data_IF_137483255653
#
_entry.id   IF_137483255653
#
_cell.length_a   1.000
_cell.length_b   1.000
_cell.length_c   1.000
_cell.angle_alpha   90.00
_cell.angle_beta   90.00
_cell.angle_gamma   90.00
#
_symmetry.space_group_name_H-M   'P 1'
#
loop_
_entity.id
_entity.type
_entity.pdbx_description
1 polymer ?
#
# COMPACT_ATOMS: atom_id res chain seq x y z
N UNK A 1 3.23 -2.84 23.34
CA UNK A 1 1.49 -1.45 23.91
C UNK A 1 1.13 -2.97 23.94
N UNK A 2 -0.64 -3.09 24.78
CA UNK A 2 -0.99 -4.46 24.72
C UNK A 2 -2.21 -4.04 23.74
N UNK A 3 -2.80 -4.97 23.21
CA UNK A 3 -3.42 -5.13 21.86
C UNK A 3 -4.03 -4.43 21.76
N UNK A 4 -3.56 -3.54 20.67
CA UNK A 4 -3.89 -2.20 20.14
C UNK A 4 -4.78 -3.19 18.88
N UNK A 5 -5.81 -3.28 19.32
CA UNK A 5 -6.76 -4.26 18.33
C UNK A 5 -6.96 -3.25 17.16
N UNK A 6 -6.86 -4.04 16.05
CA UNK A 6 -6.16 -3.02 14.41
C UNK A 6 -7.21 -1.56 14.24
N UNK A 7 -7.21 -0.90 14.47
CA UNK A 7 -8.12 0.32 14.37
C UNK A 7 -9.09 0.17 13.11
N UNK A 8 -8.85 -0.78 12.11
CA UNK A 8 -10.11 -1.31 11.04
C UNK A 8 -10.97 -1.97 12.83
N UNK A 9 -10.65 -3.23 12.93
CA UNK A 9 -11.29 -4.14 14.30
C UNK A 9 -12.58 -3.12 14.97
N UNK A 10 -12.04 -1.97 15.40
CA UNK A 10 -12.44 -1.19 16.50
C UNK A 10 -13.89 -0.12 15.58
N UNK A 11 -13.36 -0.53 14.26
CA UNK A 11 -14.35 0.57 13.18
C UNK A 11 -15.23 -0.49 12.60
N UNK A 12 -15.03 -1.47 12.66
CA UNK A 12 -16.16 -2.84 12.45
C UNK A 12 -16.96 -3.03 13.43
N UNK A 13 -16.37 -3.35 15.09
CA UNK A 13 -16.76 -3.77 15.93
C UNK A 13 -17.79 -2.90 16.70
N UNK A 14 -17.23 -1.68 16.97
CA UNK A 14 -18.30 -0.38 17.18
C UNK A 14 -19.99 -0.39 16.42
N UNK A 15 -20.00 0.00 15.46
CA UNK A 15 -21.17 -0.07 14.80
C UNK A 15 -21.77 -1.76 14.86
N UNK A 16 -21.23 -2.74 14.98
CA UNK A 16 -21.77 -3.75 14.85
C UNK A 16 -22.54 -3.88 16.58
N UNK A 17 -21.46 -3.48 17.32
CA UNK A 17 -21.88 -3.78 18.84
C UNK A 17 -22.95 -3.09 19.04
N UNK A 18 -23.34 -1.90 18.12
CA UNK A 18 -24.81 -1.09 18.17
C UNK A 18 -25.82 -1.46 17.85
N UNK A 19 -25.21 -2.30 16.35
CA UNK A 19 -26.43 -2.69 15.50
C UNK A 19 -26.78 -3.99 16.09
N UNK A 20 -26.12 -4.87 16.94
CA UNK A 20 -26.67 -5.85 17.65
C UNK A 20 -27.54 -6.04 18.44
N UNK A 21 -27.55 -4.88 19.40
CA UNK A 21 -28.51 -4.65 20.31
C UNK A 21 -29.89 -4.46 19.67
N UNK A 22 -29.85 -4.26 18.56
CA UNK A 22 -31.17 -3.99 17.66
C UNK A 22 -31.89 -5.03 16.75
N UNK A 23 -31.10 -6.32 16.61
CA UNK A 23 -31.52 -7.46 16.05
C UNK A 23 -31.93 -7.56 16.97
N UNK A 24 -33.62 -8.11 16.67
CA UNK A 24 -34.57 -9.32 17.24
C UNK A 24 -34.34 -10.42 17.07
N UNK A 25 -33.53 -11.59 18.07
CA UNK A 25 -33.10 -12.69 18.24
C UNK A 25 -33.87 -13.87 18.72
N UNK A 26 -35.55 -13.01 18.99
CA UNK A 26 -36.85 -13.87 19.44
C UNK A 26 -37.38 -14.31 17.82
N UNK A 27 -36.97 -13.51 17.07
CA UNK A 27 -37.42 -13.84 15.49
C UNK A 27 -36.82 -15.01 15.16
N UNK A 28 -37.66 -16.47 14.62
CA UNK A 28 -37.02 -17.72 14.42
C UNK A 28 -36.11 -17.60 12.85
N UNK A 29 -36.26 -16.60 12.10
CA UNK A 29 -35.93 -16.37 10.59
C UNK A 29 -34.47 -15.76 11.32
N UNK A 30 -34.74 -14.74 11.78
CA UNK A 30 -33.49 -13.64 12.09
C UNK A 30 -32.33 -14.47 12.60
N UNK A 31 -32.94 -15.21 13.74
CA UNK A 31 -32.04 -16.66 14.54
C UNK A 31 -31.67 -17.84 13.41
N UNK A 32 -32.51 -18.17 13.00
CA UNK A 32 -32.02 -19.12 11.59
C UNK A 32 -30.68 -18.44 10.71
N UNK A 33 -31.07 -17.60 10.21
CA UNK A 33 -29.87 -16.76 9.77
C UNK A 33 -28.70 -16.79 9.97
N UNK A 34 -28.75 -16.31 11.44
CA UNK A 34 -27.69 -16.21 12.94
C UNK A 34 -26.91 -17.66 12.29
N UNK A 35 -27.53 -18.66 12.78
CA UNK A 35 -26.97 -20.02 12.61
C UNK A 35 -26.30 -20.51 11.53
N UNK A 36 -27.34 -20.24 10.30
CA UNK A 36 -26.57 -20.85 9.38
C UNK A 36 -25.40 -20.25 8.83
N UNK A 37 -24.83 -18.56 9.09
CA UNK A 37 -23.83 -17.52 8.59
C UNK A 37 -22.94 -18.32 9.76
N UNK A 38 -22.73 -18.55 10.87
CA UNK A 38 -21.93 -19.08 11.89
C UNK A 38 -21.13 -20.53 11.38
N UNK A 39 -22.23 -21.49 11.17
CA UNK A 39 -21.95 -22.62 10.49
C UNK A 39 -21.28 -22.27 9.08
N UNK A 40 -21.60 -21.76 8.30
CA UNK A 40 -20.98 -21.31 7.24
C UNK A 40 -19.46 -20.63 7.18
N UNK A 41 -19.25 -19.45 8.47
CA UNK A 41 -18.30 -19.32 8.48
C UNK A 41 -16.83 -20.20 9.62
N UNK A 42 -17.86 -21.02 10.06
CA UNK A 42 -16.78 -22.06 11.15
C UNK A 42 -16.32 -22.84 9.97
N UNK A 43 -16.77 -23.60 9.26
CA UNK A 43 -16.78 -24.69 7.91
C UNK A 43 -15.90 -23.96 7.09
N UNK A 44 -15.82 -22.45 6.67
CA UNK A 44 -15.23 -22.19 5.49
C UNK A 44 -13.63 -21.60 6.10
N UNK A 45 -13.95 -21.73 7.75
CA UNK A 45 -12.27 -21.27 8.76
C UNK A 45 -11.64 -22.80 8.79
N UNK A 46 -12.15 -23.67 8.82
CA UNK A 46 -11.38 -25.02 8.76
C UNK A 46 -10.90 -25.55 7.61
N UNK A 47 -11.91 -25.41 6.68
CA UNK A 47 -11.13 -25.70 5.32
C UNK A 47 -10.24 -25.06 4.92
N UNK A 48 -9.83 -23.46 5.03
CA UNK A 48 -8.91 -22.86 5.05
C UNK A 48 -7.87 -23.30 5.47
N UNK A 49 -8.00 -24.00 7.07
CA UNK A 49 -7.17 -24.22 7.59
C UNK A 49 -6.32 -25.57 7.20
N UNK A 50 -7.11 -26.38 6.69
CA UNK A 50 -6.64 -27.52 6.03
C UNK A 50 -6.03 -27.09 4.66
N UNK A 51 -6.37 -26.82 4.17
CA UNK A 51 -5.63 -26.17 2.70
C UNK A 51 -4.43 -25.25 3.15
N UNK A 52 -4.49 -24.49 3.93
CA UNK A 52 -3.24 -23.91 4.66
C UNK A 52 -2.00 -24.97 4.93
N UNK A 53 -2.30 -25.97 6.23
CA UNK A 53 -1.70 -26.63 6.34
C UNK A 53 -1.13 -27.94 4.95
N UNK A 54 -1.51 -27.90 4.20
CA UNK A 54 -1.88 -28.37 3.21
C UNK A 54 -0.47 -27.96 2.00
N UNK A 55 -0.84 -26.23 2.04
CA UNK A 55 0.03 -26.06 1.16
C UNK A 55 1.39 -25.33 1.72
N UNK A 56 1.58 -25.32 2.97
CA UNK A 56 2.70 -24.87 3.93
C UNK A 56 3.27 -26.48 3.89
N UNK A 57 2.81 -27.74 3.71
CA UNK A 57 3.51 -28.74 3.75
C UNK A 57 4.17 -29.21 1.84
N UNK A 58 2.88 -28.59 1.06
CA UNK A 58 3.91 -28.95 -0.67
C UNK A 58 5.31 -27.70 -0.34
N UNK A 59 5.40 -27.05 0.30
CA UNK A 59 6.59 -25.52 0.00
C UNK A 59 7.64 -26.12 0.90
N UNK A 60 7.70 -27.20 1.82
CA UNK A 60 8.71 -27.72 2.25
C UNK A 60 10.34 -26.80 2.51
N UNK A 61 9.90 -25.40 2.95
CA UNK A 61 10.54 -24.88 3.39
C UNK A 61 11.26 -24.87 5.03
N UNK A 62 12.65 -24.99 4.41
CA UNK A 62 13.46 -25.89 5.70
C UNK A 62 14.34 -25.21 6.00
N UNK A 63 13.95 -23.67 6.01
CA UNK A 63 15.19 -22.96 6.28
C UNK A 63 15.01 -22.61 7.69
N UNK A 64 16.20 -22.30 8.38
CA UNK A 64 16.57 -21.86 9.91
C UNK A 64 15.64 -20.90 9.98
N UNK A 65 15.05 -20.83 11.54
CA UNK A 65 14.34 -19.29 12.20
C UNK A 65 14.39 -19.29 13.42
N UNK A 66 14.89 -18.52 13.99
CA UNK A 66 15.02 -18.29 15.34
C UNK A 66 13.66 -17.55 15.73
N UNK A 67 12.29 -18.00 16.74
CA UNK A 67 11.38 -17.49 16.46
C UNK A 67 11.54 -16.96 18.51
N UNK A 68 11.50 -15.71 18.50
CA UNK A 68 11.56 -14.88 20.21
C UNK A 68 10.05 -15.51 21.07
N UNK A 69 10.39 -16.21 21.87
CA UNK A 69 9.22 -16.19 23.18
C UNK A 69 8.79 -14.81 22.96
N UNK A 70 7.95 -14.89 23.82
CA UNK A 70 7.16 -13.61 24.72
C UNK A 70 7.70 -13.14 25.91
N UNK A 71 7.67 -11.76 26.58
CA UNK A 71 8.02 -11.48 27.50
C UNK A 71 7.20 -11.90 28.79
N UNK A 72 5.89 -12.32 28.92
CA UNK A 72 4.90 -12.16 29.56
C UNK A 72 3.61 -12.49 29.12
N UNK A 73 2.95 -13.63 29.77
CA UNK A 73 1.44 -13.37 29.19
C UNK A 73 0.73 -12.13 29.23
N UNK A 74 0.94 -10.79 29.39
CA UNK A 74 0.54 -9.52 29.17
C UNK A 74 1.19 -8.55 28.52
N UNK A 75 2.88 -9.28 28.07
CA UNK A 75 3.52 -8.25 27.03
C UNK A 75 3.90 -9.71 25.87
N UNK A 76 3.19 -9.41 25.17
CA UNK A 76 3.42 -9.81 23.86
C UNK A 76 4.79 -9.60 23.11
N UNK A 77 5.28 -8.45 23.24
CA UNK A 77 6.00 -7.91 22.09
C UNK A 77 7.20 -9.21 22.52
N UNK A 78 8.09 -9.56 21.13
CA UNK A 78 9.14 -10.45 21.34
C UNK A 78 10.28 -10.29 22.19
N UNK A 79 10.76 -11.28 22.81
CA UNK A 79 11.82 -11.64 23.75
C UNK A 79 12.91 -12.42 22.98
N UNK A 80 14.05 -11.29 22.48
CA UNK A 80 14.81 -12.39 21.78
C UNK A 80 16.47 -12.86 22.68
N UNK A 81 16.15 -12.85 24.16
CA UNK A 81 16.75 -13.35 24.83
C UNK A 81 16.48 -15.18 25.08
N UNK A 82 15.34 -14.97 24.79
CA UNK A 82 14.15 -16.80 24.51
C UNK A 82 14.12 -16.97 22.98
N UNK A 83 14.75 -17.77 22.86
CA UNK A 83 15.16 -18.52 21.39
C UNK A 83 14.42 -19.65 21.03
N UNK A 84 13.81 -19.97 20.34
CA UNK A 84 13.06 -21.72 20.26
C UNK A 84 13.88 -21.35 18.59
N UNK A 85 14.79 -22.88 18.43
CA UNK A 85 15.20 -22.98 16.93
C UNK A 85 14.04 -24.12 16.29
N UNK A 86 13.46 -23.28 15.18
CA UNK A 86 12.85 -24.70 14.22
C UNK A 86 13.21 -24.04 12.68
N UNK A 87 12.61 -24.77 11.87
CA UNK A 87 12.22 -24.49 10.66
C UNK A 87 11.14 -23.37 10.43
N UNK A 88 10.66 -22.63 8.99
CA UNK A 88 9.73 -22.38 8.95
C UNK A 88 8.86 -23.61 8.71
N UNK A 89 8.81 -24.47 8.24
CA UNK A 89 7.55 -25.78 7.77
C UNK A 89 7.43 -26.41 9.68
N UNK A 90 8.41 -26.43 9.96
CA UNK A 90 7.71 -27.16 11.46
C UNK A 90 6.71 -25.44 11.78
N UNK A 91 7.43 -25.04 12.29
CA UNK A 91 7.18 -23.38 12.70
C UNK A 91 5.65 -23.18 12.01
N UNK A 92 5.51 -23.13 11.10
CA UNK A 92 4.10 -22.49 10.21
C UNK A 92 2.85 -23.73 10.28
N UNK A 93 3.84 -25.07 10.11
CA UNK A 93 2.71 -25.87 10.50
C UNK A 93 2.10 -26.60 11.67
N UNK A 94 2.80 -25.82 12.87
CA UNK A 94 2.47 -25.92 13.98
C UNK A 94 1.43 -25.06 14.31
N UNK A 95 1.73 -23.85 13.55
CA UNK A 95 0.97 -22.80 13.70
C UNK A 95 -0.58 -22.83 13.45
N UNK A 96 -0.85 -23.38 12.42
CA UNK A 96 -1.80 -24.18 11.42
C UNK A 96 -2.42 -25.11 11.90
N UNK A 97 -2.10 -25.67 13.05
CA UNK A 97 -2.83 -26.96 13.62
C UNK A 97 -3.25 -26.20 15.00
N UNK A 98 -2.42 -25.27 15.31
CA UNK A 98 -3.39 -24.64 16.52
C UNK A 98 -4.32 -24.15 15.64
N UNK A 99 -4.18 -23.23 15.00
CA UNK A 99 -5.59 -22.08 14.55
C UNK A 99 -6.35 -23.50 14.17
N UNK A 100 -6.56 -24.54 13.76
CA UNK A 100 -7.47 -25.55 13.43
C UNK A 100 -8.00 -26.13 14.81
N UNK A 101 -7.41 -26.51 15.46
CA UNK A 101 -7.59 -26.71 17.45
C UNK A 101 -8.36 -25.47 17.69
N UNK A 102 -7.96 -24.40 17.47
CA UNK A 102 -8.82 -23.05 18.18
C UNK A 102 -10.37 -22.90 17.44
N UNK A 103 -9.64 -22.70 16.40
CA UNK A 103 -11.62 -22.99 15.43
C UNK A 103 -12.28 -24.24 15.89
N UNK A 104 -11.74 -25.26 16.05
CA UNK A 104 -12.72 -26.45 16.28
C UNK A 104 -13.20 -26.34 18.16
N UNK A 105 -12.07 -26.19 18.68
CA UNK A 105 -12.68 -25.88 20.09
C UNK A 105 -13.76 -24.46 20.52
N UNK A 106 -13.64 -23.55 19.94
CA UNK A 106 -14.64 -22.03 19.58
C UNK A 106 -15.71 -22.41 19.42
N UNK A 107 -15.90 -23.30 18.11
CA UNK A 107 -16.83 -23.65 17.99
C UNK A 107 -17.82 -24.29 18.77
N UNK A 108 -17.22 -25.88 19.55
CA UNK A 108 -17.88 -26.45 20.46
C UNK A 108 -18.33 -25.20 21.30
N UNK A 109 -17.79 -24.80 22.43
CA UNK A 109 -18.01 -23.59 23.15
C UNK A 109 -19.20 -22.57 22.68
N UNK A 110 -19.11 -22.09 21.86
CA UNK A 110 -20.29 -21.66 21.20
C UNK A 110 -21.11 -22.03 21.04
N UNK A 111 -21.28 -23.39 20.25
CA UNK A 111 -22.15 -24.36 20.11
C UNK A 111 -23.31 -24.34 21.86
N UNK A 112 -22.50 -24.56 22.47
CA UNK A 112 -23.17 -24.89 24.10
C UNK A 112 -23.26 -23.39 24.48
N UNK A 113 -22.82 -22.40 24.31
CA UNK A 113 -23.33 -21.18 24.87
C UNK A 113 -24.66 -20.95 24.34
N UNK A 114 -25.06 -20.94 23.00
CA UNK A 114 -25.63 -20.53 22.37
C UNK A 114 -27.12 -21.72 22.34
N UNK A 115 -27.07 -23.12 22.10
CA UNK A 115 -27.80 -24.00 22.28
C UNK A 115 -28.70 -24.22 23.97
N UNK A 116 -27.16 -24.54 24.57
CA UNK A 116 -27.86 -25.21 26.07
C UNK A 116 -27.86 -23.76 27.08
N UNK A 117 -27.24 -22.32 26.97
CA UNK A 117 -27.68 -21.29 27.62
C UNK A 117 -28.21 -20.20 27.22
N UNK A 118 -28.77 -20.69 26.29
CA UNK A 118 -29.70 -19.42 25.32
C UNK A 118 -29.55 -18.43 25.10
N UNK A 119 -27.77 -18.23 24.57
CA UNK A 119 -27.36 -16.81 24.38
C UNK A 119 -26.86 -16.74 23.04
N UNK A 120 -27.95 -16.41 22.38
CA UNK A 120 -28.07 -16.15 20.88
C UNK A 120 -27.07 -15.28 20.55
N UNK A 121 -26.65 -14.32 20.89
CA UNK A 121 -25.66 -13.37 20.38
C UNK A 121 -24.33 -13.85 20.30
N UNK A 122 -23.77 -14.69 20.55
CA UNK A 122 -22.46 -15.38 21.04
C UNK A 122 -22.52 -16.44 19.01
N UNK A 123 -23.63 -16.36 18.20
CA UNK A 123 -23.00 -17.39 17.03
C UNK A 123 -22.92 -15.92 15.65
N UNK A 124 -23.79 -14.89 16.19
CA UNK A 124 -23.81 -13.49 15.69
C UNK A 124 -22.42 -13.07 15.73
N UNK A 125 -21.78 -12.86 16.68
CA UNK A 125 -20.70 -12.56 17.10
C UNK A 125 -19.63 -12.99 16.50
N UNK A 126 -19.50 -14.77 16.48
CA UNK A 126 -18.56 -15.13 15.60
C UNK A 126 -19.10 -15.56 14.53
N UNK A 127 -19.67 -15.07 13.73
CA UNK A 127 -20.25 -15.22 12.09
C UNK A 127 -19.27 -13.90 11.55
N UNK A 128 -19.12 -12.70 12.12
CA UNK A 128 -17.97 -11.51 11.98
C UNK A 128 -16.90 -11.58 12.36
N UNK A 129 -16.97 -12.26 13.52
CA UNK A 129 -14.97 -12.28 14.22
C UNK A 129 -14.45 -13.50 13.50
N UNK A 130 -15.23 -14.54 13.12
CA UNK A 130 -14.41 -15.70 12.14
C UNK A 130 -13.67 -14.90 11.21
N UNK A 131 -14.29 -14.54 9.92
CA UNK A 131 -14.00 -13.58 9.10
C UNK A 131 -13.17 -12.93 9.08
N UNK A 132 -12.95 -11.70 10.48
CA UNK A 132 -12.28 -10.83 10.90
C UNK A 132 -11.03 -11.68 11.36
N UNK A 133 -11.19 -12.40 12.15
CA UNK A 133 -9.74 -13.68 12.51
C UNK A 133 -9.01 -14.32 11.26
N UNK A 134 -9.86 -14.57 10.51
CA UNK A 134 -9.12 -15.19 9.38
C UNK A 134 -8.13 -13.96 8.28
N UNK A 135 -9.13 -12.81 7.97
CA UNK A 135 -8.33 -11.97 7.28
C UNK A 135 -7.06 -11.67 8.08
N UNK A 136 -6.92 -11.48 9.49
CA UNK A 136 -5.78 -10.98 10.93
C UNK A 136 -4.83 -12.47 10.39
N UNK A 137 -5.08 -13.84 10.19
CA UNK A 137 -4.40 -14.81 9.97
C UNK A 137 -2.70 -14.70 9.63
N UNK A 138 -1.74 -14.50 10.22
CA UNK A 138 -0.19 -14.29 9.92
C UNK A 138 -0.22 -15.19 8.11
N UNK A 139 -0.66 -16.94 8.40
CA UNK A 139 -0.85 -17.61 7.59
C UNK A 139 -1.47 -17.32 6.40
N UNK A 140 -2.85 -16.82 6.79
CA UNK A 140 -3.76 -16.15 5.62
C UNK A 140 -3.14 -15.16 4.83
N UNK A 141 -2.82 -14.39 5.52
CA UNK A 141 -2.14 -13.11 4.56
C UNK A 141 -0.95 -13.51 3.73
N UNK A 142 0.08 -13.76 4.73
CA UNK A 142 1.37 -14.45 3.72
C UNK A 142 1.22 -15.35 2.72
N UNK A 143 0.07 -16.55 2.73
CA UNK A 143 -0.25 -17.83 1.95
C UNK A 143 -1.63 -17.49 0.93
N UNK A 144 -2.56 -16.62 1.28
CA UNK A 144 -3.73 -16.73 0.38
C UNK A 144 -3.81 -15.24 -0.39
N UNK A 145 -3.46 -14.45 0.29
CA UNK A 145 -3.52 -12.55 0.13
C UNK A 145 -2.36 -12.58 -0.61
N UNK A 146 -0.91 -13.00 -0.40
CA UNK A 146 0.11 -12.64 -0.78
C UNK A 146 0.92 -11.51 -0.28
N UNK A 147 0.33 -11.10 1.03
CA UNK A 147 1.34 -10.46 1.47
C UNK A 147 2.14 -10.54 3.00
N UNK A 148 2.91 -11.15 2.39
CA UNK A 148 4.09 -11.75 3.15
C UNK A 148 5.00 -10.39 4.18
N UNK A 149 4.08 -9.25 4.51
CA UNK A 149 4.84 -8.32 5.43
C UNK A 149 5.81 -8.55 6.00
N UNK A 150 7.16 -8.75 5.91
CA UNK A 150 8.30 -8.53 6.79
C UNK A 150 8.08 -9.87 7.88
N UNK A 151 8.92 -9.61 8.45
CA UNK A 151 9.15 -11.16 9.89
C UNK A 151 7.79 -11.78 10.53
N UNK A 152 6.99 -12.54 9.73
CA UNK A 152 5.98 -12.61 10.35
C UNK A 152 5.28 -13.23 11.93
N UNK A 153 6.65 -13.96 12.33
CA UNK A 153 7.07 -14.44 13.48
C UNK A 153 7.93 -13.38 14.38
N UNK A 154 8.11 -12.30 13.49
CA UNK A 154 9.59 -11.68 14.95
C UNK A 154 10.99 -12.35 14.35
N UNK A 155 10.77 -13.10 13.68
CA UNK A 155 12.36 -13.99 13.67
C UNK A 155 13.56 -13.59 13.28
N UNK A 156 14.48 -13.93 14.19
CA UNK A 156 15.92 -13.66 13.66
C UNK A 156 16.38 -14.69 12.63
N UNK A 157 17.41 -14.26 12.02
CA UNK A 157 17.66 -15.47 11.13
C UNK A 157 19.31 -15.69 11.38
N UNK A 158 19.90 -16.71 10.85
CA UNK A 158 21.13 -17.08 11.14
C UNK A 158 22.45 -16.30 11.21
N UNK A 159 23.35 -16.04 12.37
CA UNK A 159 24.26 -15.13 11.87
C UNK A 159 23.36 -14.00 12.20
N UNK A 160 22.57 -13.09 12.03
CA UNK A 160 22.10 -11.70 12.54
C UNK A 160 22.37 -12.01 14.13
N UNK A 161 22.62 -10.12 14.96
CA UNK A 161 22.35 -9.73 16.04
C UNK A 161 21.02 -10.09 16.33
N UNK A 162 20.60 -9.76 17.84
CA UNK A 162 19.25 -9.89 18.52
C UNK A 162 19.09 -8.24 18.05
N UNK A 163 19.80 -7.31 18.16
CA UNK A 163 19.49 -5.67 18.09
C UNK A 163 18.60 -5.71 16.65
N UNK A 164 19.62 -6.25 15.50
CA UNK A 164 18.90 -6.50 14.04
C UNK A 164 17.61 -6.62 13.93
N UNK A 165 17.36 -7.67 14.61
CA UNK A 165 15.82 -8.67 14.41
C UNK A 165 15.26 -7.85 14.88
N UNK A 166 15.71 -7.07 16.31
CA UNK A 166 14.07 -6.30 16.76
C UNK A 166 14.14 -4.96 15.92
N UNK A 167 14.72 -4.77 15.26
CA UNK A 167 14.70 -2.82 14.83
C UNK A 167 14.21 -3.66 13.34
N UNK A 168 14.24 -4.49 12.49
CA UNK A 168 13.68 -5.40 11.24
C UNK A 168 12.07 -5.59 11.82
N UNK A 169 11.41 -5.83 13.50
CA UNK A 169 10.32 -6.30 13.65
C UNK A 169 10.00 -4.28 14.40
N UNK A 170 10.50 -3.58 14.76
CA UNK A 170 10.25 -2.34 15.01
C UNK A 170 9.89 -1.52 14.03
N UNK A 171 10.52 -1.77 12.38
CA UNK A 171 10.20 -0.84 11.20
C UNK A 171 9.18 -1.53 10.94
N UNK A 172 8.19 -2.90 10.99
CA UNK A 172 6.97 -3.46 10.86
C UNK A 172 5.89 -3.12 11.74
N UNK A 173 6.12 -2.26 12.67
CA UNK A 173 5.21 -1.83 13.68
C UNK A 173 5.24 -0.68 13.86
N UNK A 174 5.69 0.38 13.34
CA UNK A 174 5.93 1.76 13.42
C UNK A 174 4.94 2.37 12.51
N UNK A 175 3.45 2.26 12.82
CA UNK A 175 2.96 3.43 12.73
C UNK A 175 2.94 3.95 13.92
N UNK A 176 3.79 5.38 13.72
CA UNK A 176 4.16 6.66 14.93
C UNK A 176 5.52 6.55 15.30
N UNK A 177 6.18 7.70 14.80
CA UNK A 177 7.31 8.46 15.06
C UNK A 177 8.62 8.20 15.75
N UNK A 178 9.66 8.22 14.70
CA UNK A 178 10.58 9.37 15.08
C UNK A 178 11.90 9.41 13.96
N UNK A 179 12.05 10.24 13.54
CA UNK A 179 13.20 10.63 12.84
C UNK A 179 14.43 10.46 13.33
N UNK A 180 15.50 11.34 13.05
CA UNK A 180 15.85 10.50 11.66
C UNK A 180 17.60 9.94 11.96
N UNK A 181 18.49 9.92 11.47
CA UNK A 181 19.60 9.20 10.64
C UNK A 181 20.22 7.82 11.32
N UNK A 182 21.30 6.27 10.91
CA UNK A 182 21.91 6.69 9.91
C UNK A 182 21.99 5.35 8.52
N UNK A 183 22.08 5.72 7.57
CA UNK A 183 22.22 5.17 6.57
C UNK A 183 22.66 3.77 6.72
N UNK A 184 22.28 3.19 6.81
CA UNK A 184 23.25 1.54 5.71
C UNK A 184 22.83 1.30 4.19
N UNK A 185 23.29 1.96 3.28
CA UNK A 185 22.65 1.79 2.31
C UNK A 185 22.37 0.24 1.03
N UNK A 186 21.50 -0.25 1.63
CA UNK A 186 20.80 -1.41 0.84
C UNK A 186 20.66 -0.56 0.16
N UNK A 187 21.20 -1.30 -1.41
CA UNK A 187 21.02 -1.19 -3.01
C UNK A 187 19.22 -1.90 -2.71
N UNK A 188 18.43 -0.94 -2.63
CA UNK A 188 16.93 -1.54 -3.31
C UNK A 188 16.80 -1.45 -4.87
N UNK A 189 16.28 -1.89 -5.23
CA UNK A 189 15.67 -2.18 -6.24
C UNK A 189 15.05 -0.59 -6.85
N UNK A 190 15.15 0.14 -7.44
CA UNK A 190 14.39 1.18 -8.15
C UNK A 190 13.15 0.84 -7.83
N UNK A 191 12.33 -0.14 -8.41
CA UNK A 191 10.98 -0.36 -8.42
C UNK A 191 10.86 -0.49 -7.00
N UNK A 192 11.13 -1.31 -5.89
CA UNK A 192 10.90 -1.42 -4.85
C UNK A 192 10.60 -0.21 -4.12
N UNK A 193 11.80 0.61 -4.49
CA UNK A 193 12.18 2.25 -3.52
C UNK A 193 10.94 3.20 -4.17
N UNK A 194 10.46 3.05 -5.72
CA UNK A 194 9.42 3.75 -6.12
C UNK A 194 8.07 2.87 -5.28
N UNK A 195 7.92 1.86 -5.18
CA UNK A 195 6.86 1.74 -4.56
C UNK A 195 6.49 1.83 -3.21
N UNK A 196 7.75 1.89 -2.13
CA UNK A 196 7.56 2.11 -0.68
C UNK A 196 7.48 3.76 -0.86
N UNK A 197 8.07 4.46 -1.49
CA UNK A 197 8.06 6.28 -1.49
C UNK A 197 5.65 5.99 -1.85
N UNK A 198 5.70 5.38 -2.66
CA UNK A 198 4.12 5.45 -2.38
C UNK A 198 3.41 5.52 -1.68
N UNK A 199 3.55 4.35 -1.24
CA UNK A 199 2.97 3.69 -0.16
C UNK A 199 3.23 4.76 1.50
N UNK A 200 4.25 4.92 1.44
CA UNK A 200 4.82 5.79 2.17
C UNK A 200 4.15 7.40 2.69
N UNK A 201 3.46 7.63 0.90
CA UNK A 201 3.27 9.41 1.13
C UNK A 201 3.41 10.31 1.72
N UNK A 202 2.74 10.86 3.14
CA UNK A 202 3.49 11.93 3.48
C UNK A 202 4.73 11.85 4.42
N UNK A 203 5.35 10.34 5.03
CA UNK A 203 6.23 10.10 5.52
C UNK A 203 7.82 9.80 4.29
N UNK A 204 6.96 9.65 2.88
CA UNK A 204 8.13 9.32 1.79
C UNK A 204 9.63 9.92 1.79
N UNK A 205 10.27 8.79 2.39
CA UNK A 205 12.07 9.66 1.97
C UNK A 205 12.52 9.48 0.59
N UNK A 206 12.27 11.02 -0.10
CA UNK A 206 12.57 11.26 -1.37
C UNK A 206 14.57 11.35 -1.66
N UNK A 207 14.78 11.48 -0.56
CA UNK A 207 16.37 11.73 -0.49
C UNK A 207 16.76 9.99 -0.69
N UNK A 208 16.44 9.44 0.08
CA UNK A 208 16.03 7.32 -0.16
C UNK A 208 15.88 6.95 -1.62
N UNK A 209 14.83 7.72 -2.19
CA UNK A 209 13.98 7.39 -3.47
C UNK A 209 15.46 8.29 -4.38
N UNK A 210 16.00 9.12 -4.17
CA UNK A 210 16.85 9.21 -5.09
C UNK A 210 18.11 8.47 -5.20
N UNK A 211 19.07 7.98 -4.53
CA UNK A 211 19.48 7.04 -3.74
C UNK A 211 19.43 5.85 -4.67
N UNK A 212 18.52 5.48 -4.42
CA UNK A 212 18.00 3.91 -5.40
C UNK A 212 18.00 4.30 -7.09
N UNK A 213 16.89 5.49 -7.67
CA UNK A 213 16.55 5.68 -8.88
C UNK A 213 17.56 6.57 -9.99
N UNK A 214 18.60 6.99 -8.89
CA UNK A 214 19.52 7.98 -9.65
C UNK A 214 20.47 6.94 -10.84
N UNK A 215 20.70 6.21 -10.62
CA UNK A 215 21.37 5.20 -11.80
C UNK A 215 20.31 4.51 -12.53
N UNK A 216 19.31 4.33 -12.35
CA UNK A 216 17.75 3.67 -13.20
C UNK A 216 16.68 4.78 -13.00
N UNK A 217 16.45 5.95 -13.77
CA UNK A 217 15.99 7.44 -13.42
C UNK A 217 14.62 7.03 -13.89
N UNK A 218 14.31 5.83 -14.89
CA UNK A 218 13.11 5.84 -15.73
C UNK A 218 12.23 4.18 -15.18
N UNK A 219 13.24 3.93 -14.32
CA UNK A 219 12.46 2.39 -13.55
C UNK A 219 11.18 2.49 -13.07
N UNK A 220 10.73 1.48 -13.71
CA UNK A 220 9.19 1.25 -13.15
C UNK A 220 8.55 0.03 -12.11
N UNK A 221 7.09 0.89 -11.62
CA UNK A 221 6.92 -0.61 -10.48
C UNK A 221 6.33 -2.39 -11.74
N UNK A 222 6.42 -2.98 -11.38
CA UNK A 222 6.06 -4.05 -12.17
C UNK A 222 4.58 -4.50 -12.34
N UNK A 223 3.42 -3.86 -11.11
CA UNK A 223 2.12 -3.56 -11.04
C UNK A 223 1.50 -2.77 -12.04
N UNK A 224 1.86 -1.65 -11.61
CA UNK A 224 1.09 -0.76 -11.98
C UNK A 224 2.08 0.52 -12.91
N UNK A 225 3.18 0.02 -13.33
CA UNK A 225 4.28 1.14 -14.15
C UNK A 225 4.22 2.16 -13.77
N UNK A 226 4.75 2.68 -12.25
CA UNK A 226 4.79 3.72 -11.45
C UNK A 226 6.26 4.18 -11.77
N UNK A 227 6.43 5.75 -12.05
CA UNK A 227 7.70 6.38 -11.68
C UNK A 227 8.34 7.04 -10.90
N UNK A 228 9.28 7.25 -10.34
CA UNK A 228 9.77 8.47 -9.34
C UNK A 228 8.88 9.74 -9.38
N UNK A 229 9.20 9.99 -10.35
CA UNK A 229 8.02 11.14 -10.89
C UNK A 229 6.53 11.41 -10.82
N UNK A 230 6.16 10.62 -11.52
CA UNK A 230 4.40 9.88 -10.63
C UNK A 230 4.48 10.58 -9.26
N UNK A 231 5.21 9.33 -8.59
CA UNK A 231 5.02 9.37 -6.91
C UNK A 231 5.33 11.05 -6.48
N UNK A 232 6.41 11.48 -7.12
CA UNK A 232 6.79 13.15 -6.82
C UNK A 232 5.50 13.95 -6.91
N UNK A 233 4.79 13.59 -8.13
CA UNK A 233 3.95 14.19 -8.55
C UNK A 233 2.40 14.47 -7.60
N UNK A 234 2.37 13.17 -7.63
CA UNK A 234 1.04 12.75 -6.68
C UNK A 234 1.28 12.91 -5.13
N UNK A 235 2.25 12.91 -4.38
CA UNK A 235 2.78 13.08 -3.34
C UNK A 235 1.99 14.14 -2.45
N UNK A 236 1.46 13.77 -1.23
CA UNK A 236 0.66 14.94 -0.03
C UNK A 236 2.32 15.54 0.29
N UNK A 237 3.38 15.87 0.24
CA UNK A 237 4.52 16.56 0.77
C UNK A 237 5.03 17.34 -0.46
N UNK A 238 5.58 18.35 -0.12
CA UNK A 238 6.60 19.24 -0.60
C UNK A 238 7.39 18.67 -1.45
N UNK A 239 7.52 18.23 -3.05
CA UNK A 239 8.74 17.28 -3.77
C UNK A 239 9.13 17.98 -4.85
N UNK A 240 8.97 19.89 -4.63
CA UNK A 240 9.46 20.80 -5.76
C UNK A 240 10.76 20.63 -6.32
N UNK A 241 12.15 20.03 -5.06
CA UNK A 241 13.28 20.06 -5.21
C UNK A 241 13.38 18.71 -5.92
N UNK A 242 12.85 17.90 -5.50
CA UNK A 242 12.64 15.89 -5.98
C UNK A 242 12.30 16.17 -7.67
N UNK A 243 11.65 16.84 -8.13
CA UNK A 243 10.98 16.88 -8.97
C UNK A 243 11.82 17.49 -10.01
N UNK A 244 12.28 18.79 -10.06
CA UNK A 244 13.19 19.38 -10.60
C UNK A 244 14.81 18.36 -10.37
N UNK A 245 15.10 17.66 -10.05
CA UNK A 245 16.11 16.94 -9.68
C UNK A 245 16.17 15.70 -10.87
N UNK A 246 14.96 15.10 -10.62
CA UNK A 246 14.67 13.95 -11.35
C UNK A 246 14.74 14.20 -12.89
N UNK A 247 13.82 14.60 -13.29
CA UNK A 247 14.07 16.06 -14.90
C UNK A 247 15.00 16.43 -14.94
N UNK A 248 16.10 16.56 -14.20
CA UNK A 248 17.83 17.30 -14.40
C UNK A 248 18.33 15.65 -14.97
N UNK A 249 18.26 14.61 -14.09
CA UNK A 249 18.64 13.22 -14.08
C UNK A 249 18.15 13.00 -15.42
N UNK A 250 16.95 13.13 -16.06
CA UNK A 250 16.61 12.49 -17.36
C UNK A 250 16.01 11.90 -17.44
N UNK A 251 14.52 12.18 -16.24
CA UNK A 251 13.09 11.33 -15.73
C UNK A 251 12.64 11.45 -17.28
N UNK A 252 11.94 10.67 -17.65
CA UNK A 252 10.98 10.81 -19.04
C UNK A 252 9.83 11.27 -18.58
N UNK A 253 9.60 12.28 -18.65
CA UNK A 253 8.30 12.82 -18.24
C UNK A 253 6.97 12.79 -18.60
N UNK A 254 6.89 12.02 -20.44
CA UNK A 254 5.71 12.08 -20.79
C UNK A 254 5.30 10.67 -20.52
N UNK A 255 6.10 9.51 -19.60
CA UNK A 255 6.11 8.34 -18.86
C UNK A 255 4.63 8.60 -18.66
N UNK A 256 3.70 7.12 -18.96
CA UNK A 256 2.32 7.21 -18.70
C UNK A 256 2.20 5.81 -17.18
N UNK A 257 1.59 5.29 -16.30
CA UNK A 257 1.53 4.20 -15.61
C UNK A 257 0.38 3.38 -16.59
N UNK A 258 0.00 2.76 -15.54
CA UNK A 258 -0.97 1.27 -16.15
C UNK A 258 -2.45 1.80 -16.79
N UNK A 259 -2.73 2.94 -16.39
CA UNK A 259 -4.12 3.74 -15.93
C UNK A 259 -3.71 4.96 -18.02
N UNK A 260 -2.85 4.92 -17.84
CA UNK A 260 -2.15 6.09 -19.24
C UNK A 260 -1.96 7.50 -18.13
N UNK A 261 -2.30 7.68 -17.17
CA UNK A 261 -1.62 9.02 -16.20
C UNK A 261 -0.28 8.86 -16.43
N UNK A 262 -0.31 10.60 -16.67
CA UNK A 262 1.40 11.14 -16.73
C UNK A 262 1.41 11.68 -15.40
N UNK A 263 2.81 11.71 -14.90
CA UNK A 263 3.02 12.79 -13.71
C UNK A 263 1.84 13.63 -13.43
N UNK A 264 1.37 14.43 -14.50
CA UNK A 264 0.53 15.66 -14.41
C UNK A 264 -0.20 15.76 -14.22
N UNK A 265 -1.48 14.14 -14.62
CA UNK A 265 -2.35 13.56 -13.82
C UNK A 265 -2.23 13.56 -12.50
N UNK A 266 -1.57 12.97 -11.81
CA UNK A 266 -1.39 12.72 -10.34
C UNK A 266 -1.69 14.10 -9.65
N UNK A 267 -0.50 14.88 -10.24
CA UNK A 267 -0.48 16.23 -9.99
C UNK A 267 -2.07 16.98 -10.04
N UNK A 268 -2.62 16.78 -10.79
CA UNK A 268 -4.12 17.22 -11.03
C UNK A 268 -5.01 16.30 -10.20
N UNK A 269 -5.10 15.11 -9.87
CA UNK A 269 -5.71 14.53 -9.00
C UNK A 269 -6.04 14.66 -7.52
N UNK A 270 -4.47 14.90 -7.07
CA UNK A 270 -4.09 15.02 -5.66
C UNK A 270 -4.15 16.74 -5.45
N UNK A 271 -4.48 17.33 -6.48
CA UNK A 271 -4.60 19.12 -6.22
C UNK A 271 -3.30 19.79 -5.40
N UNK A 272 -2.13 19.34 -6.56
CA UNK A 272 -0.77 19.93 -6.13
C UNK A 272 -0.54 20.96 -7.24
N UNK A 273 -0.62 21.68 -6.73
CA UNK A 273 -0.43 23.39 -7.96
C UNK A 273 1.23 23.53 -7.70
N UNK A 274 2.02 23.22 -6.47
CA UNK A 274 3.36 23.37 -6.86
C UNK A 274 3.95 22.22 -7.00
N UNK A 275 3.63 21.23 -7.47
CA UNK A 275 4.54 20.04 -8.34
C UNK A 275 3.99 20.47 -9.92
N UNK A 276 2.57 20.43 -10.20
CA UNK A 276 2.07 20.63 -11.44
C UNK A 276 3.15 21.78 -11.97
N UNK A 277 3.44 23.33 -11.04
CA UNK A 277 4.02 24.38 -11.44
C UNK A 277 5.92 23.41 -11.85
N UNK A 278 6.27 22.99 -10.95
CA UNK A 278 8.11 22.56 -10.63
C UNK A 278 8.07 21.66 -11.96
N UNK A 279 7.24 20.57 -12.57
CA UNK A 279 6.91 20.39 -13.36
C UNK A 279 6.99 20.76 -14.51
N UNK A 280 6.42 21.73 -14.96
CA UNK A 280 6.37 22.43 -16.41
C UNK A 280 6.95 23.48 -16.68
N UNK A 281 8.03 24.33 -15.83
CA UNK A 281 8.61 25.04 -15.77
C UNK A 281 9.96 24.47 -15.39
N UNK A 282 10.50 23.19 -15.43
CA UNK A 282 11.90 22.86 -16.13
C UNK A 282 11.83 21.67 -16.64
N UNK A 283 10.64 21.57 -17.88
CA UNK A 283 10.64 21.12 -18.73
C UNK A 283 10.91 21.82 -20.34
N UNK A 284 11.20 21.63 -21.83
CA UNK A 284 11.45 22.37 -22.38
C UNK A 284 9.68 22.46 -23.05
N UNK A 285 10.14 23.70 -24.01
CA UNK A 285 8.10 23.73 -24.51
C UNK A 285 7.49 22.81 -25.12
N UNK A 286 8.59 22.31 -26.24
CA UNK A 286 7.61 20.87 -26.89
C UNK A 286 7.65 19.51 -25.87
N UNK A 287 8.18 19.50 -25.12
CA UNK A 287 7.34 17.99 -23.95
C UNK A 287 6.30 18.50 -23.17
N UNK A 288 6.37 19.86 -22.89
CA UNK A 288 5.48 21.06 -21.99
C UNK A 288 4.09 20.25 -22.92
N UNK A 289 4.33 21.36 -24.60
CA UNK A 289 2.55 21.03 -25.25
C UNK A 289 2.30 19.78 -25.03
N UNK A 290 3.23 18.34 -25.56
CA UNK A 290 2.75 16.97 -25.57
C UNK A 290 2.57 16.54 -24.09
N UNK A 291 3.26 16.75 -22.94
CA UNK A 291 2.66 16.32 -21.64
C UNK A 291 1.41 17.00 -21.56
N UNK A 292 1.14 18.19 -21.64
CA UNK A 292 -0.29 18.46 -21.68
C UNK A 292 -1.30 18.17 -22.47
N UNK A 293 -1.03 17.65 -23.34
CA UNK A 293 -1.99 17.14 -24.53
C UNK A 293 -2.26 15.23 -24.23
N UNK A 294 -1.02 14.50 -23.24
CA UNK A 294 -1.67 13.40 -23.16
C UNK A 294 -3.13 13.07 -22.57
N UNK A 295 -4.01 12.21 -22.63
CA UNK A 295 -5.05 11.83 -21.89
C UNK A 295 -4.87 10.54 -21.10
N UNK A 296 -5.24 10.42 -20.33
CA UNK A 296 -5.80 8.99 -19.70
C UNK A 296 -6.59 8.38 -20.28
N UNK A 297 -7.04 6.63 -19.87
CA UNK A 297 -7.62 5.60 -20.47
C UNK A 297 -8.92 6.06 -21.02
N UNK A 298 -9.49 7.04 -19.68
CA UNK A 298 -10.75 7.54 -19.83
C UNK A 298 -10.91 8.58 -20.72
N UNK A 299 -9.72 9.01 -21.38
CA UNK A 299 -10.28 10.28 -22.83
C UNK A 299 -9.73 11.52 -22.23
N UNK A 300 -9.77 11.51 -20.38
CA UNK A 300 -9.57 12.91 -19.90
C UNK A 300 -7.89 13.52 -19.81
N UNK A 301 -7.81 14.71 -20.03
CA UNK A 301 -6.52 15.76 -20.01
C UNK A 301 -6.23 15.70 -18.54
N UNK A 302 -4.71 16.27 -17.86
CA UNK A 302 -4.58 16.60 -16.46
C UNK A 302 -5.49 17.65 -16.40
N UNK A 303 -5.82 18.70 -17.05
CA UNK A 303 -6.30 20.09 -16.97
C UNK A 303 -8.18 19.39 -16.56
N UNK A 304 -8.78 18.31 -17.75
CA UNK A 304 -10.09 17.76 -17.03
C UNK A 304 -10.11 17.44 -15.57
N UNK A 305 -9.26 16.36 -15.31
CA UNK A 305 -8.92 16.23 -14.02
C UNK A 305 -8.72 16.37 -12.86
N UNK A 306 -8.16 17.81 -12.92
CA UNK A 306 -8.11 18.35 -12.05
C UNK A 306 -9.50 19.43 -11.73
N UNK A 307 -10.13 19.71 -12.98
CA UNK A 307 -11.74 20.12 -12.96
C UNK A 307 -12.41 19.36 -12.39
N UNK A 308 -12.61 18.23 -12.85
CA UNK A 308 -13.37 16.97 -12.20
C UNK A 308 -13.07 16.68 -10.37
N UNK A 309 -11.88 16.90 -10.16
CA UNK A 309 -11.58 16.76 -8.69
C UNK A 309 -11.59 18.11 -7.88
N UNK A 310 -12.31 19.60 -8.01
CA UNK A 310 -12.43 20.61 -8.34
C UNK A 310 -10.64 20.71 -7.58
N UNK A 311 -10.12 20.62 -8.00
CA UNK A 311 -8.07 21.32 -7.84
C UNK A 311 -8.13 22.52 -8.70
N UNK A 312 -9.22 23.67 -8.41
CA UNK A 312 -8.65 24.70 -9.18
C UNK A 312 -7.22 25.45 -9.27
N UNK A 313 -6.88 25.81 -8.17
CA UNK A 313 -5.68 26.11 -8.82
C UNK A 313 -4.65 25.68 -9.48
N UNK A 314 -4.65 23.82 -9.51
CA UNK A 314 -4.03 23.04 -10.68
C UNK A 314 -4.37 23.16 -11.97
N UNK A 315 -5.91 23.51 -12.30
CA UNK A 315 -6.47 23.70 -13.61
C UNK A 315 -5.99 25.02 -13.89
N UNK A 316 -5.96 26.41 -13.16
CA UNK A 316 -5.69 27.56 -13.59
C UNK A 316 -4.07 27.29 -14.03
N UNK A 317 -3.10 26.91 -13.20
CA UNK A 317 -1.51 26.95 -13.78
C UNK A 317 -1.38 25.70 -15.24
N UNK A 318 -2.24 24.64 -15.23
CA UNK A 318 -2.28 24.04 -16.55
C UNK A 318 -2.65 24.88 -17.83
N UNK A 319 -3.70 25.55 -17.34
CA UNK A 319 -4.35 26.64 -18.55
C UNK A 319 -3.50 27.83 -18.96
N UNK A 320 -2.46 27.99 -18.01
CA UNK A 320 -1.68 29.53 -18.38
C UNK A 320 -0.66 28.79 -19.00
N UNK A 321 0.02 27.32 -18.56
CA UNK A 321 0.84 26.78 -19.52
C UNK A 321 0.04 26.51 -20.71
N UNK A 322 -0.77 26.11 -20.87
CA UNK A 322 -1.12 25.77 -22.30
C UNK A 322 -1.53 27.26 -23.46
N UNK A 323 -1.83 28.06 -22.67
CA UNK A 323 -1.70 29.46 -23.28
C UNK A 323 -0.75 29.95 -23.64
N UNK A 324 0.53 29.48 -22.86
CA UNK A 324 1.87 30.14 -23.46
C UNK A 324 2.45 29.53 -24.54
N UNK A 325 1.97 28.18 -24.62
CA UNK A 325 2.36 27.32 -25.48
C UNK A 325 2.06 27.87 -27.09
N UNK A 326 0.86 28.13 -27.12
CA UNK A 326 -0.47 28.76 -28.34
C UNK A 326 0.57 29.87 -28.64
N UNK A 327 0.95 30.62 -27.42
CA UNK A 327 1.45 32.16 -27.90
C UNK A 327 2.70 32.21 -28.34
N UNK A 328 3.37 31.02 -27.92
CA UNK A 328 5.21 30.79 -28.82
C UNK A 328 4.80 30.29 -29.95
N UNK A 329 3.39 29.78 -30.02
CA UNK A 329 3.75 28.84 -31.79
C UNK A 329 3.71 30.01 -32.54
N UNK A 330 2.41 30.72 -32.23
CA UNK A 330 2.30 32.21 -33.42
C UNK A 330 3.21 33.07 -33.89
N UNK A 331 4.41 33.14 -32.72
CA UNK A 331 5.63 34.09 -32.20
C UNK A 331 6.27 33.62 -33.31
N UNK A 332 6.54 32.51 -33.17
CA UNK A 332 8.01 31.65 -34.19
C UNK A 332 7.55 31.12 -35.50
N UNK A 333 6.05 31.11 -35.43
CA UNK A 333 5.51 31.07 -37.04
C UNK A 333 5.55 32.04 -38.01
N UNK A 334 5.66 33.73 -37.09
CA UNK A 334 5.60 34.96 -37.76
C UNK A 334 6.93 34.79 -37.59
N UNK A 335 7.83 34.79 -37.08
CA UNK A 335 9.33 35.49 -37.15
C UNK A 335 9.79 34.30 -38.43
N UNK A 336 9.51 33.13 -38.43
CA UNK A 336 9.66 32.26 -39.87
C UNK A 336 9.07 32.97 -41.29
N UNK A 337 8.07 33.07 -40.87
CA UNK A 337 7.30 34.29 -42.26
C UNK A 337 8.31 35.16 -42.90
N UNK A 338 8.57 36.16 -41.77
CA UNK A 338 9.64 37.25 -42.18
C UNK A 338 10.43 37.04 -42.87
N UNK A 339 11.81 35.91 -41.69
CA UNK A 339 12.63 35.43 -42.47
C UNK A 339 12.75 34.99 -43.70
N UNK A 340 11.86 34.46 -44.01
CA UNK A 340 11.83 33.85 -45.47
C UNK A 340 11.53 34.66 -46.61
N UNK A 341 10.69 36.06 -46.00
CA UNK A 341 10.14 37.17 -47.30
C UNK A 341 11.87 37.92 -47.48
N UNK A 342 12.67 37.94 -46.47
CA UNK A 342 13.90 38.79 -46.67
C UNK A 342 14.98 37.71 -46.97
N UNK A 343 15.34 36.61 -47.49
CA UNK A 343 15.80 35.68 -48.50
C UNK A 343 15.53 36.08 -49.79
N UNK A 344 14.46 36.56 -50.13
CA UNK A 344 13.94 36.55 -51.75
C UNK A 344 14.05 37.89 -52.25
N UNK A 345 15.34 38.86 -51.44
CA UNK A 345 15.21 40.12 -52.36
C UNK A 345 16.96 40.94 -51.85
N UNK A 346 17.61 39.58 -51.97
CA UNK A 346 19.46 39.82 -52.69
C UNK A 346 19.35 38.71 -53.89
N UNK A 347 19.00 39.36 -55.14
CA UNK A 347 19.82 38.78 -56.61
C UNK A 347 20.06 40.23 -57.36
#
# INVERSE_FOLDING_TARGET
>A
MAGKQSPMRMLIMLPMMFLMNKIDFENETTLMAARIAFFVCQITALLMGLYLKQLIQRKHDTRKIYVPGVKSPFDQSPNYGDLTETTYETHELAKAKEFLKQTLIGAGISSLIHFKMGVNHVVMIQSVMMPINLWDNPLVQAYILGRRNGRIWNERFEGESAEDAAAAVGAATATAAVSPSDSEKLNLAPAAAIANALADGAEADFDALWEAVKKDINAKTDEDQWTALMVACGSPVDTDNFIRQVIRAGADVLAVDGDGWSALHWSAFHGRPEAAEALLSSISGTDREQLLAITASDGRTAAEVAKGEENADVAEILVSYANTAASEEVSTLRQRKVAASSVEDVD
#
